data_IF_265259898956
#
_entry.id   IF_265259898956
#
_cell.length_a   1.000
_cell.length_b   1.000
_cell.length_c   1.000
_cell.angle_alpha   90.00
_cell.angle_beta   90.00
_cell.angle_gamma   90.00
#
_symmetry.space_group_name_H-M   'P 1'
#
loop_
_entity.id
_entity.type
_entity.pdbx_description
1 polymer ?
#
# COMPACT_ATOMS: atom_id res chain seq x y z
N UNK A 1 -10.81 -13.91 -50.19
CA UNK A 1 -9.93 -13.85 -49.12
C UNK A 1 -8.66 -13.26 -49.19
N UNK A 2 -8.25 -12.83 -50.51
CA UNK A 2 -6.85 -12.16 -50.35
C UNK A 2 -7.24 -10.77 -50.51
N UNK A 3 -8.32 -10.63 -51.26
CA UNK A 3 -8.65 -9.47 -51.27
C UNK A 3 -9.13 -8.42 -49.64
N UNK A 4 -9.95 -9.30 -49.43
CA UNK A 4 -10.33 -9.11 -47.41
C UNK A 4 -8.83 -8.85 -46.61
N UNK A 5 -8.03 -9.57 -46.81
CA UNK A 5 -6.80 -9.62 -46.22
C UNK A 5 -6.31 -8.50 -46.21
N UNK A 6 -5.94 -7.98 -47.72
CA UNK A 6 -5.29 -6.67 -47.56
C UNK A 6 -6.01 -5.45 -47.17
N UNK A 7 -7.65 -5.35 -47.89
CA UNK A 7 -8.06 -4.31 -47.06
C UNK A 7 -7.58 -4.65 -45.48
N UNK A 8 -7.98 -5.13 -44.82
CA UNK A 8 -7.67 -5.82 -43.05
C UNK A 8 -5.90 -4.92 -42.70
N UNK A 9 -5.19 -5.79 -43.40
CA UNK A 9 -3.84 -5.44 -43.42
C UNK A 9 -3.60 -3.91 -43.62
N UNK A 10 -4.22 -3.18 -44.60
CA UNK A 10 -4.15 -1.15 -44.62
C UNK A 10 -4.86 -1.02 -43.52
N UNK A 11 -6.07 -1.24 -43.23
CA UNK A 11 -6.62 -0.23 -41.92
C UNK A 11 -6.14 -0.66 -40.94
N UNK A 12 -5.20 -1.60 -40.42
CA UNK A 12 -4.51 -1.80 -39.27
C UNK A 12 -2.92 -1.04 -39.57
N UNK A 13 -2.31 -0.78 -40.79
CA UNK A 13 -1.46 0.08 -40.82
C UNK A 13 -1.65 1.52 -40.65
N UNK A 14 -2.55 1.95 -41.28
CA UNK A 14 -3.36 3.41 -40.92
C UNK A 14 -3.92 3.72 -39.85
N UNK A 15 -4.71 2.73 -39.14
CA UNK A 15 -4.73 3.29 -38.14
C UNK A 15 -3.48 3.13 -36.89
N UNK A 16 -2.72 2.21 -37.07
CA UNK A 16 -1.18 2.08 -35.99
C UNK A 16 -0.45 3.41 -36.88
N UNK A 17 -0.47 3.90 -38.10
CA UNK A 17 0.55 4.89 -38.60
C UNK A 17 -0.06 6.57 -37.92
N UNK A 18 -1.37 6.81 -37.63
CA UNK A 18 -2.41 7.89 -37.31
C UNK A 18 -1.98 7.62 -35.55
N UNK A 19 -2.34 6.75 -34.92
CA UNK A 19 -1.68 6.26 -33.60
C UNK A 19 -0.36 7.21 -33.46
N UNK A 20 0.56 6.48 -34.42
CA UNK A 20 1.90 6.48 -33.72
C UNK A 20 2.17 7.79 -34.59
N UNK A 21 1.77 8.76 -35.38
CA UNK A 21 1.78 10.18 -35.30
C UNK A 21 1.30 11.28 -34.87
N UNK A 22 0.16 10.68 -34.40
CA UNK A 22 -0.45 11.98 -33.39
C UNK A 22 -0.82 11.49 -32.08
N UNK A 23 -0.17 10.25 -31.34
CA UNK A 23 -0.37 10.29 -29.70
C UNK A 23 1.09 11.47 -29.11
N UNK A 24 0.41 12.46 -28.23
CA UNK A 24 1.05 12.60 -27.77
C UNK A 24 2.52 12.30 -26.32
N UNK A 25 3.67 12.16 -27.02
CA UNK A 25 4.44 11.37 -25.51
C UNK A 25 4.49 12.55 -25.08
N UNK A 26 4.20 12.69 -23.83
CA UNK A 26 4.50 13.66 -22.65
C UNK A 26 5.57 12.93 -21.84
N UNK A 27 6.80 13.53 -22.21
CA UNK A 27 8.06 12.78 -21.00
C UNK A 27 7.89 13.34 -20.10
N UNK A 28 7.80 12.10 -18.83
CA UNK A 28 7.90 12.88 -17.48
C UNK A 28 9.04 13.31 -17.49
N UNK A 29 8.88 14.78 -16.49
CA UNK A 29 10.29 15.35 -16.03
C UNK A 29 11.20 14.33 -14.99
N UNK A 30 12.70 14.53 -15.55
CA UNK A 30 13.41 13.81 -14.79
C UNK A 30 13.50 14.11 -13.29
N UNK A 31 13.87 13.38 -12.49
CA UNK A 31 13.76 13.54 -10.81
C UNK A 31 15.45 13.27 -10.70
N UNK A 32 15.96 14.42 -10.29
CA UNK A 32 17.01 14.56 -10.29
C UNK A 32 17.86 14.67 -8.66
N UNK A 33 16.96 14.74 -8.13
CA UNK A 33 17.18 15.20 -6.34
C UNK A 33 17.15 13.68 -5.42
N UNK A 34 17.09 14.09 -4.46
CA UNK A 34 16.82 12.90 -3.87
C UNK A 34 15.35 12.55 -3.00
N UNK A 35 14.70 11.48 -3.11
CA UNK A 35 13.39 11.51 -2.76
C UNK A 35 13.20 11.93 -1.03
N UNK A 36 11.60 12.61 -1.29
CA UNK A 36 11.71 12.83 0.47
C UNK A 36 11.64 12.14 1.47
N UNK A 37 10.44 10.57 0.83
CA UNK A 37 10.30 9.45 1.48
C UNK A 37 10.07 8.35 0.17
N UNK A 38 10.38 7.11 1.00
CA UNK A 38 9.73 5.87 0.03
C UNK A 38 8.94 4.81 0.83
N UNK A 39 8.13 3.89 0.33
CA UNK A 39 7.53 3.18 1.38
C UNK A 39 8.28 2.17 1.20
N UNK A 40 8.10 1.12 2.75
CA UNK A 40 9.74 -0.09 2.45
C UNK A 40 8.54 -1.01 3.47
N UNK A 41 9.07 -2.27 2.83
CA UNK A 41 8.76 -3.50 2.97
C UNK A 41 9.48 -4.26 3.13
N UNK A 42 10.05 -4.60 4.75
CA UNK A 42 11.11 -5.56 5.27
C UNK A 42 10.86 -7.02 5.01
N UNK A 43 10.05 -7.43 3.76
CA UNK A 43 9.85 -8.83 3.91
C UNK A 43 9.79 -9.43 2.37
N UNK A 44 10.23 -10.70 1.97
CA UNK A 44 10.63 -10.96 0.34
C UNK A 44 9.44 -11.95 -0.15
N UNK A 45 9.32 -11.95 -1.46
CA UNK A 45 8.13 -12.61 -2.07
C UNK A 45 7.06 -12.02 -1.50
N UNK A 46 6.13 -13.25 -1.13
CA UNK A 46 4.56 -12.31 -1.17
C UNK A 46 4.25 -13.05 0.35
N UNK A 47 5.73 -12.65 1.04
CA UNK A 47 5.16 -13.01 2.60
C UNK A 47 5.28 -11.50 2.89
N UNK A 48 4.18 -11.14 3.84
CA UNK A 48 3.98 -10.15 4.30
C UNK A 48 3.71 -10.64 5.98
N UNK A 49 3.39 -9.28 6.78
CA UNK A 49 3.08 -9.36 8.11
C UNK A 49 1.75 -10.46 8.23
N UNK A 50 0.67 -10.01 7.11
CA UNK A 50 -0.49 -11.26 6.75
C UNK A 50 -0.33 -12.38 7.16
N UNK A 51 1.06 -13.11 6.63
CA UNK A 51 1.18 -14.27 5.47
C UNK A 51 2.52 -14.80 6.59
N UNK A 52 2.95 -13.93 8.39
CA UNK A 52 4.03 -14.63 8.71
C UNK A 52 5.33 -14.21 8.27
N UNK A 53 5.70 -13.40 7.59
CA UNK A 53 6.93 -12.42 7.14
C UNK A 53 6.93 -12.08 8.48
N UNK A 54 8.88 -12.28 8.54
CA UNK A 54 9.58 -11.85 9.82
C UNK A 54 10.40 -10.76 9.44
N UNK A 55 10.82 -9.86 9.89
CA UNK A 55 11.54 -9.39 8.93
C UNK A 55 13.31 -8.70 9.96
N UNK A 56 14.46 -9.47 8.92
CA UNK A 56 15.82 -9.69 9.57
C UNK A 56 16.00 -8.57 9.81
N UNK A 57 16.72 -8.09 10.81
CA UNK A 57 17.57 -6.71 10.85
C UNK A 57 18.13 -6.69 10.18
N UNK A 58 19.54 -7.74 9.59
CA UNK A 58 20.28 -7.55 8.94
C UNK A 58 20.06 -7.35 7.55
N UNK A 59 19.14 -7.61 7.08
CA UNK A 59 18.51 -7.55 6.08
C UNK A 59 17.79 -5.39 5.96
N UNK A 60 17.49 -5.80 6.77
CA UNK A 60 16.73 -3.83 6.78
C UNK A 60 17.94 -3.52 6.98
N UNK A 61 19.12 -3.65 7.70
CA UNK A 61 20.47 -2.75 7.45
C UNK A 61 20.83 -3.08 5.99
N UNK A 62 20.91 -3.39 5.37
CA UNK A 62 21.39 -4.05 3.91
C UNK A 62 20.19 -3.01 2.92
N UNK A 63 19.36 -3.00 2.92
CA UNK A 63 18.35 -2.32 2.45
C UNK A 63 18.30 -0.83 2.27
N UNK A 64 18.10 -0.31 3.84
CA UNK A 64 17.93 1.24 4.11
C UNK A 64 19.62 1.63 3.77
N UNK A 65 20.49 0.87 3.78
CA UNK A 65 22.23 1.29 3.11
C UNK A 65 22.20 1.36 1.36
N UNK A 66 20.84 0.89 0.69
CA UNK A 66 21.01 1.09 -0.14
C UNK A 66 20.11 2.19 -0.91
N UNK A 67 19.08 2.44 0.17
CA UNK A 67 18.04 3.41 0.26
C UNK A 67 18.76 4.85 0.53
N UNK A 68 19.56 4.75 1.69
CA UNK A 68 19.86 6.16 2.40
C UNK A 68 20.73 7.35 1.18
N UNK A 69 21.35 6.54 -0.10
CA UNK A 69 21.67 7.80 -1.15
C UNK A 69 20.84 8.77 -1.65
N UNK A 70 19.72 7.61 -1.91
CA UNK A 70 18.56 8.35 -3.04
C UNK A 70 17.09 8.47 -2.10
N UNK A 71 16.90 8.89 -0.92
CA UNK A 71 16.05 9.12 0.02
C UNK A 71 16.32 9.95 1.27
N UNK A 72 15.73 10.59 1.98
CA UNK A 72 15.86 11.17 3.60
C UNK A 72 14.85 10.55 4.59
N UNK A 73 13.67 9.66 3.80
CA UNK A 73 12.74 9.22 5.08
C UNK A 73 12.40 7.58 4.68
N UNK A 74 11.91 7.03 5.20
CA UNK A 74 11.10 5.11 4.72
C UNK A 74 9.75 5.18 5.56
N UNK A 75 8.78 4.77 4.48
CA UNK A 75 7.59 4.74 5.78
C UNK A 75 7.24 3.03 5.89
N UNK A 76 6.84 2.74 6.92
CA UNK A 76 6.37 1.27 7.02
C UNK A 76 4.65 1.52 6.87
N UNK A 77 4.30 0.16 6.72
CA UNK A 77 2.83 0.31 6.92
C UNK A 77 2.56 -0.40 8.16
N UNK A 78 3.11 -1.25 9.04
CA UNK A 78 3.00 -1.75 10.13
C UNK A 78 3.96 -1.45 11.26
N UNK A 79 4.05 -2.20 12.70
CA UNK A 79 5.21 -1.61 13.68
C UNK A 79 5.04 -2.91 14.27
N UNK A 80 4.88 -4.00 13.82
CA UNK A 80 4.81 -4.98 14.50
C UNK A 80 5.73 -6.21 13.65
N UNK A 81 6.24 -7.77 13.85
CA UNK A 81 6.56 -8.50 12.91
C UNK A 81 8.17 -8.47 12.50
N UNK A 82 8.90 -7.56 12.99
CA UNK A 82 10.41 -7.30 13.06
C UNK A 82 10.47 -6.09 12.45
N UNK A 83 9.26 -5.25 12.05
CA UNK A 83 9.13 -3.65 11.38
C UNK A 83 9.70 -2.74 12.50
N UNK A 84 9.31 -2.84 13.93
CA UNK A 84 10.06 -1.96 14.73
C UNK A 84 11.08 -1.86 14.59
N UNK A 85 12.16 -2.67 13.98
CA UNK A 85 13.70 -2.49 14.10
C UNK A 85 14.11 -1.15 13.10
N UNK A 86 13.47 -1.12 12.09
CA UNK A 86 13.28 -0.24 11.25
C UNK A 86 13.23 1.44 11.81
N UNK A 87 13.02 1.96 12.46
CA UNK A 87 13.47 3.29 12.88
C UNK A 87 14.48 3.26 13.74
N UNK A 88 15.08 2.46 14.44
CA UNK A 88 16.55 1.76 14.89
C UNK A 88 17.39 2.12 13.98
N UNK A 89 17.14 0.91 13.02
CA UNK A 89 18.50 0.88 11.90
C UNK A 89 18.21 2.33 10.87
N UNK A 90 17.40 2.73 10.61
CA UNK A 90 17.09 4.02 9.83
C UNK A 90 17.83 4.84 10.12
N UNK A 91 17.94 5.03 11.71
CA UNK A 91 18.94 5.83 12.54
C UNK A 91 19.99 5.88 11.78
N UNK A 92 20.98 4.83 12.06
CA UNK A 92 22.32 4.46 11.91
C UNK A 92 22.66 5.10 10.32
N UNK A 93 21.64 5.33 9.47
CA UNK A 93 21.75 5.87 8.08
C UNK A 93 21.15 7.01 7.66
N UNK A 94 21.01 8.19 9.12
CA UNK A 94 20.40 9.15 9.03
C UNK A 94 19.19 9.58 8.28
N UNK A 95 18.05 8.37 8.57
CA UNK A 95 16.99 8.54 7.72
C UNK A 95 16.23 8.41 8.75
N UNK A 96 15.25 9.39 8.56
CA UNK A 96 14.10 9.70 9.07
C UNK A 96 12.79 8.41 9.05
N UNK A 97 11.87 7.62 10.03
CA UNK A 97 10.80 7.09 9.98
C UNK A 97 9.37 7.49 10.03
N UNK A 98 8.18 7.40 8.78
CA UNK A 98 6.99 7.70 9.06
C UNK A 98 6.43 6.17 9.27
N UNK A 99 6.08 5.96 10.14
CA UNK A 99 5.96 4.84 11.00
C UNK A 99 4.27 4.44 10.79
N UNK A 100 3.47 3.16 10.49
CA UNK A 100 2.40 2.66 10.49
C UNK A 100 1.65 1.68 11.36
N UNK A 101 0.54 2.10 11.87
CA UNK A 101 -0.10 0.90 12.46
C UNK A 101 -1.18 0.30 11.72
N UNK A 102 -0.95 -1.29 11.45
CA UNK A 102 -1.71 -1.98 10.81
C UNK A 102 -2.87 -2.12 11.25
N UNK A 103 -4.21 -2.12 10.40
CA UNK A 103 -5.17 -1.75 11.33
C UNK A 103 -6.23 -2.75 10.18
N UNK A 104 -6.68 -4.06 11.02
CA UNK A 104 -8.04 -4.81 10.38
C UNK A 104 -8.59 -5.70 11.48
N UNK A 105 -9.47 -6.63 11.51
CA UNK A 105 -10.44 -7.30 11.72
C UNK A 105 -9.88 -7.89 12.64
N UNK A 106 -9.20 -8.24 13.51
CA UNK A 106 -8.32 -8.57 14.50
C UNK A 106 -7.86 -7.75 15.41
N UNK A 107 -8.78 -7.17 16.85
CA UNK A 107 -8.45 -6.39 17.78
C UNK A 107 -7.30 -6.92 18.54
N UNK A 108 -7.05 -7.84 18.67
CA UNK A 108 -5.64 -8.12 19.58
C UNK A 108 -4.65 -7.74 18.95
N UNK A 109 -4.40 -7.91 17.19
CA UNK A 109 -3.50 -7.25 16.24
C UNK A 109 -3.12 -6.06 16.14
N UNK A 110 -4.36 -5.24 15.99
CA UNK A 110 -4.81 -3.72 16.03
C UNK A 110 -4.04 -3.43 17.69
N UNK A 111 -4.10 -3.77 18.46
CA UNK A 111 -3.66 -3.39 20.29
C UNK A 111 -2.25 -3.35 19.85
N UNK A 112 -1.88 -4.53 19.76
CA UNK A 112 -0.10 -4.76 19.54
C UNK A 112 0.27 -3.86 18.40
N UNK A 113 -0.24 -3.59 17.34
CA UNK A 113 0.43 -2.88 16.50
C UNK A 113 0.01 -1.33 16.97
N UNK A 114 -0.93 -0.42 17.55
CA UNK A 114 -1.43 0.42 18.12
C UNK A 114 0.21 0.81 19.42
N UNK A 115 -0.30 -0.48 19.89
CA UNK A 115 0.93 -0.39 21.41
C UNK A 115 2.41 0.22 21.12
N UNK A 116 2.93 -0.79 19.54
CA UNK A 116 4.30 -0.67 18.75
C UNK A 116 4.53 0.46 18.44
N UNK A 117 3.54 1.08 17.50
CA UNK A 117 3.71 2.56 16.93
C UNK A 117 3.93 3.91 17.78
N UNK A 118 3.43 3.61 19.27
CA UNK A 118 3.03 4.63 20.24
C UNK A 118 4.67 4.85 21.11
N UNK A 119 5.50 3.42 20.92
CA UNK A 119 6.37 2.88 21.68
C UNK A 119 7.65 3.48 21.18
N UNK A 120 7.52 2.95 19.91
CA UNK A 120 8.65 3.50 18.71
C UNK A 120 8.86 4.61 18.81
N UNK A 121 8.05 5.66 18.33
CA UNK A 121 7.55 6.99 18.30
C UNK A 121 8.30 7.71 19.79
N UNK A 122 7.81 7.01 20.39
CA UNK A 122 8.55 7.69 21.98
C UNK A 122 10.28 7.07 22.36
N UNK A 123 10.39 6.16 22.05
CA UNK A 123 11.84 5.16 21.82
C UNK A 123 12.70 6.38 20.48
N UNK A 124 12.89 6.41 19.12
CA UNK A 124 13.20 6.69 18.04
C UNK A 124 12.88 8.60 17.86
N UNK A 125 13.74 9.35 18.02
CA UNK A 125 13.59 10.84 17.82
C UNK A 125 13.66 11.41 16.24
N UNK A 126 14.25 9.78 15.52
CA UNK A 126 14.08 10.08 14.00
C UNK A 126 12.85 9.49 13.35
N UNK A 127 11.59 9.28 14.14
CA UNK A 127 10.09 9.07 14.11
C UNK A 127 9.76 10.32 13.42
N UNK A 128 9.05 10.80 12.45
CA UNK A 128 8.54 11.67 12.20
C UNK A 128 7.04 12.17 11.94
N UNK A 129 6.48 10.97 11.75
CA UNK A 129 5.05 11.03 11.88
C UNK A 129 4.19 9.56 12.07
N UNK A 130 3.13 9.38 12.02
CA UNK A 130 2.41 7.93 12.60
C UNK A 130 1.36 8.09 11.30
N UNK A 131 1.30 6.85 11.02
CA UNK A 131 -0.20 6.64 10.34
C UNK A 131 -1.01 5.68 11.38
N UNK A 132 -2.14 6.02 11.39
CA UNK A 132 -3.29 4.45 11.89
C UNK A 132 -3.66 4.06 10.69
N UNK A 133 -3.65 2.55 10.51
CA UNK A 133 -4.44 2.25 9.26
C UNK A 133 -3.86 2.28 7.96
N UNK A 134 -4.23 1.41 6.81
CA UNK A 134 -3.94 2.05 5.38
C UNK A 134 -5.19 1.54 4.81
N UNK A 135 -6.15 2.20 4.00
CA UNK A 135 -7.12 2.25 3.55
C UNK A 135 -8.18 1.38 4.26
N UNK A 136 -8.15 0.96 5.50
CA UNK A 136 -8.85 0.28 6.38
C UNK A 136 -10.58 -0.01 6.33
N UNK A 137 -11.35 1.53 5.89
CA UNK A 137 -12.53 1.92 5.45
C UNK A 137 -12.79 1.40 4.32
N UNK A 138 -11.65 1.44 3.11
CA UNK A 138 -11.81 0.88 1.92
C UNK A 138 -12.08 -0.43 1.77
N UNK A 139 -11.38 -1.16 2.36
CA UNK A 139 -11.37 -2.37 2.66
C UNK A 139 -12.18 -3.24 3.45
N UNK A 140 -13.22 -2.19 3.34
CA UNK A 140 -14.18 -2.98 4.29
C UNK A 140 -14.06 -3.71 5.99
N UNK A 141 -12.58 -3.39 6.79
CA UNK A 141 -12.14 -3.83 8.04
C UNK A 141 -12.78 -3.28 8.55
N UNK A 142 -12.98 -1.87 9.25
CA UNK A 142 -13.61 -1.21 9.64
C UNK A 142 -14.75 -0.44 9.40
N UNK A 143 -15.62 -0.23 9.93
CA UNK A 143 -16.73 1.05 9.73
C UNK A 143 -16.38 2.31 9.87
N UNK A 144 -16.50 3.48 8.85
CA UNK A 144 -15.78 4.77 8.99
C UNK A 144 -15.94 5.09 10.17
N UNK A 145 -17.11 5.31 11.17
CA UNK A 145 -17.12 5.64 12.63
C UNK A 145 -17.40 4.48 13.20
N UNK A 146 -16.64 4.44 14.57
CA UNK A 146 -16.85 3.94 15.81
C UNK A 146 -18.39 3.82 16.14
N UNK A 147 -18.69 2.52 16.05
CA UNK A 147 -20.91 2.05 16.51
C UNK A 147 -21.67 2.72 15.38
N UNK A 148 -20.74 3.18 13.69
CA UNK A 148 -21.54 2.60 12.58
C UNK A 148 -22.01 1.50 12.52
N UNK A 149 -23.55 0.99 12.36
CA UNK A 149 -24.06 -0.28 11.99
C UNK A 149 -24.50 -0.12 10.39
N UNK A 150 -24.48 -1.05 9.95
CA UNK A 150 -24.91 -0.73 8.43
C UNK A 150 -26.21 -0.66 8.45
N UNK A 151 -26.48 -0.32 7.36
CA UNK A 151 -28.17 0.25 7.36
C UNK A 151 -28.73 -1.46 6.90
N UNK A 152 -30.20 -1.21 6.82
CA UNK A 152 -30.84 -2.82 6.76
C UNK A 152 -30.41 -2.80 5.36
N UNK A 153 -30.45 -1.43 4.09
CA UNK A 153 -30.07 -2.29 2.92
C UNK A 153 -28.66 -2.53 2.59
N UNK A 154 -27.64 -2.06 3.53
CA UNK A 154 -26.32 -2.73 3.35
C UNK A 154 -26.15 -4.04 3.66
N UNK A 155 -26.49 -3.89 5.00
CA UNK A 155 -26.60 -5.38 5.56
C UNK A 155 -27.52 -6.49 4.61
N UNK A 156 -28.43 -6.47 3.95
CA UNK A 156 -28.95 -7.09 2.86
C UNK A 156 -28.09 -7.27 1.93
N UNK A 157 -27.38 -6.51 1.36
CA UNK A 157 -26.46 -6.53 0.40
C UNK A 157 -25.07 -7.71 0.74
N UNK A 158 -24.69 -7.56 1.98
CA UNK A 158 -23.97 -8.05 2.40
C UNK A 158 -24.21 -9.76 2.51
N UNK A 159 -25.67 -9.66 3.03
CA UNK A 159 -26.48 -11.43 3.24
C UNK A 159 -26.01 -11.62 1.99
N UNK A 160 -27.10 -11.09 1.38
CA UNK A 160 -27.36 -12.07 -0.33
C UNK A 160 -25.92 -12.24 -0.91
N UNK A 161 -24.83 -11.78 -0.74
CA UNK A 161 -23.48 -12.01 -1.35
C UNK A 161 -23.42 -14.03 -1.25
N UNK A 162 -23.45 -14.23 -2.26
CA UNK A 162 -23.38 -15.99 -2.47
C UNK A 162 -21.72 -16.54 -2.54
N UNK A 163 -20.80 -15.40 -2.62
CA UNK A 163 -19.37 -15.73 -2.41
C UNK A 163 -18.58 -15.22 -1.26
N UNK A 164 -17.23 -15.13 -1.12
CA UNK A 164 -16.24 -14.43 -0.21
C UNK A 164 -15.90 -13.09 -1.54
N UNK A 165 -15.76 -13.52 -2.47
CA UNK A 165 -15.32 -13.06 -3.41
C UNK A 165 -16.21 -11.56 -3.44
N UNK A 166 -17.55 -12.14 -4.03
CA UNK A 166 -19.05 -11.23 -3.94
C UNK A 166 -19.02 -10.41 -2.57
N UNK A 167 -18.83 -10.86 -1.33
CA UNK A 167 -18.98 -10.18 -0.41
C UNK A 167 -17.55 -9.19 0.23
N UNK A 168 -16.81 -9.70 -0.50
CA UNK A 168 -15.64 -8.43 -0.23
C UNK A 168 -15.75 -7.39 -0.88
N UNK A 169 -16.14 -7.29 -2.30
CA UNK A 169 -16.28 -6.29 -3.42
C UNK A 169 -17.84 -5.56 -2.89
N UNK A 170 -18.60 -6.28 -2.27
CA UNK A 170 -19.81 -5.96 -1.94
C UNK A 170 -19.58 -4.66 -0.35
N UNK A 171 -18.53 -5.40 0.17
CA UNK A 171 -17.97 -4.39 1.64
C UNK A 171 -17.41 -3.59 1.71
N UNK A 172 -16.41 -3.50 -0.07
CA UNK A 172 -15.49 -2.52 -0.91
C UNK A 172 -16.42 -1.08 -1.13
N UNK A 173 -17.28 -1.43 -1.86
CA UNK A 173 -18.78 -0.69 -2.36
C UNK A 173 -19.14 0.40 -1.43
N UNK A 174 -19.61 -0.70 0.17
CA UNK A 174 -20.11 0.05 1.18
C UNK A 174 -19.52 1.12 1.89
N UNK A 175 -18.00 0.78 1.89
CA UNK A 175 -16.64 1.36 1.98
C UNK A 175 -16.44 2.56 1.45
N UNK A 176 -16.47 2.36 0.20
CA UNK A 176 -16.33 3.30 -0.51
C UNK A 176 -17.56 4.59 -0.76
N UNK A 177 -18.60 4.01 -0.88
CA UNK A 177 -19.68 4.97 -0.48
C UNK A 177 -19.71 5.82 1.00
N UNK A 178 -19.17 5.33 2.04
CA UNK A 178 -19.71 5.84 3.25
C UNK A 178 -18.09 6.61 3.18
N UNK A 179 -17.24 6.86 1.98
CA UNK A 179 -16.25 7.88 2.74
C UNK A 179 -16.49 9.53 1.96
#
# INVERSE_FOLDING_TARGET
MRTVAAVVALVVCVHAGLWALFRDQINAPDFNGQLASVSYAPFQGNTDVEHGGTADAARIRADLKLLAPITKAVRTYSSTAGVELVPGIAAEFGLRATIGAWIDKDKDRNDREIRSVVDLAKRHSNVNGIFVGNETIYRGELAPKPGDALDPEEASKLENARTEEERKKVSEDIGVARL
#
